data_IF_488739149380
#
_entry.id   IF_488739149380
#
_cell.length_a   1.000
_cell.length_b   1.000
_cell.length_c   1.000
_cell.angle_alpha   90.00
_cell.angle_beta   90.00
_cell.angle_gamma   90.00
#
_symmetry.space_group_name_H-M   'P 1'
#
loop_
_entity.id
_entity.type
_entity.pdbx_description
1 polymer ?
#
# COMPACT_ATOMS: atom_id res chain seq x y z
N UNK A 1 -4.65 18.48 -5.23
CA UNK A 1 -4.45 17.54 -4.44
C UNK A 1 -4.24 16.30 -5.08
N UNK A 2 -3.80 15.09 -4.58
CA UNK A 2 -3.53 13.90 -5.50
C UNK A 2 -4.89 13.46 -4.42
N UNK A 3 -5.85 12.11 -4.97
CA UNK A 3 -7.34 11.86 -4.40
C UNK A 3 -6.48 10.47 -4.70
N UNK A 4 -7.08 9.29 -3.99
CA UNK A 4 -6.84 7.90 -4.02
C UNK A 4 -7.85 7.55 -5.11
N UNK A 5 -7.71 6.52 -6.15
CA UNK A 5 -8.47 5.88 -7.17
C UNK A 5 -8.25 4.15 -6.56
N UNK A 6 -9.53 4.02 -6.68
CA UNK A 6 -9.81 2.63 -6.44
C UNK A 6 -9.89 1.48 -7.71
N UNK A 7 -8.21 0.54 -7.65
CA UNK A 7 -8.67 -0.07 -8.91
C UNK A 7 -8.26 -1.54 -8.35
N UNK A 8 -9.00 -2.63 -8.62
CA UNK A 8 -9.48 -4.23 -8.80
C UNK A 8 -8.31 -4.53 -9.62
N UNK A 9 -7.43 -4.86 -8.90
CA UNK A 9 -6.55 -6.05 -9.55
C UNK A 9 -6.23 -7.56 -8.35
N UNK A 10 -6.06 -8.82 -9.34
CA UNK A 10 -6.31 -10.24 -9.18
C UNK A 10 -4.67 -10.06 -8.95
N UNK A 11 -4.44 -10.64 -7.67
CA UNK A 11 -2.95 -11.11 -7.33
C UNK A 11 -2.50 -12.54 -6.75
N UNK A 12 -1.49 -13.21 -7.14
CA UNK A 12 -1.47 -14.53 -6.67
C UNK A 12 -1.47 -14.83 -4.94
N UNK A 13 -2.40 -15.53 -4.71
CA UNK A 13 -2.93 -16.17 -3.32
C UNK A 13 -1.41 -15.85 -2.56
N UNK A 14 -0.20 -17.16 -2.80
CA UNK A 14 1.10 -17.04 -2.46
C UNK A 14 1.84 -15.92 -1.94
N UNK A 15 2.09 -14.31 -3.16
CA UNK A 15 1.99 -13.13 -3.44
C UNK A 15 1.45 -12.16 -2.06
N UNK A 16 -0.07 -12.39 -2.29
CA UNK A 16 -0.72 -11.67 -0.79
C UNK A 16 -0.74 -12.10 0.50
N UNK A 17 -0.46 -13.52 0.73
CA UNK A 17 0.15 -13.96 2.07
C UNK A 17 1.55 -13.19 2.39
N UNK A 18 2.46 -13.38 1.46
CA UNK A 18 3.58 -12.60 1.54
C UNK A 18 3.21 -11.23 2.21
N UNK A 19 2.86 -10.25 1.20
CA UNK A 19 2.48 -8.99 1.52
C UNK A 19 1.94 -8.94 3.07
N UNK A 20 0.63 -9.55 3.33
CA UNK A 20 0.21 -9.89 4.35
C UNK A 20 0.93 -9.53 5.65
N UNK A 21 1.56 -11.06 5.83
CA UNK A 21 2.76 -11.39 6.66
C UNK A 21 3.67 -10.28 7.34
N UNK A 22 4.41 -9.08 5.83
CA UNK A 22 5.31 -8.26 5.82
C UNK A 22 4.51 -6.93 6.51
N UNK A 23 3.34 -6.60 6.00
CA UNK A 23 2.23 -5.14 6.25
C UNK A 23 2.62 -5.37 7.91
N UNK A 24 1.41 -6.63 8.14
CA UNK A 24 1.33 -7.17 9.66
C UNK A 24 2.78 -6.84 10.53
N UNK A 25 3.56 -7.49 10.04
CA UNK A 25 5.05 -6.97 11.12
C UNK A 25 5.16 -5.51 11.17
N UNK A 26 5.21 -4.31 10.30
CA UNK A 26 5.28 -2.73 10.14
C UNK A 26 4.05 -2.32 10.71
N UNK A 27 2.85 -2.99 11.45
CA UNK A 27 1.73 -3.02 11.64
C UNK A 27 0.77 -1.71 10.75
N UNK A 28 1.09 -1.96 9.33
CA UNK A 28 0.13 -1.37 8.71
C UNK A 28 -0.39 -1.89 7.72
N UNK A 29 -1.75 -1.63 7.01
CA UNK A 29 -2.54 -2.51 5.74
C UNK A 29 -1.30 -3.12 4.73
N UNK A 30 -2.16 -4.15 4.26
CA UNK A 30 -1.06 -4.65 2.75
C UNK A 30 -1.40 -3.60 2.01
N UNK A 31 -2.60 -2.70 1.61
CA UNK A 31 -2.76 -2.23 0.53
C UNK A 31 -1.93 -1.20 1.25
N UNK A 32 -1.51 -0.59 2.18
CA UNK A 32 -0.35 0.37 2.31
C UNK A 32 1.02 -0.30 2.39
N UNK A 33 0.94 -0.88 2.68
CA UNK A 33 2.70 -1.69 2.65
C UNK A 33 2.60 -1.71 0.95
N UNK A 34 1.36 -2.54 0.16
CA UNK A 34 2.14 -2.80 -0.76
C UNK A 34 2.19 -1.07 -1.86
N UNK A 35 1.14 -0.14 -1.75
CA UNK A 35 1.38 1.11 -2.47
C UNK A 35 3.03 1.74 -1.81
N UNK A 36 3.24 1.56 -0.93
CA UNK A 36 4.49 2.48 -0.22
C UNK A 36 5.53 1.50 -1.12
N UNK A 37 5.46 0.22 -1.38
CA UNK A 37 6.88 -1.02 -2.07
C UNK A 37 6.75 -0.72 -3.65
N UNK A 38 5.34 -0.08 -3.97
CA UNK A 38 5.46 0.04 -6.02
C UNK A 38 6.24 1.51 -5.22
N UNK A 39 5.70 2.34 -4.68
CA UNK A 39 5.75 3.86 -4.82
C UNK A 39 7.72 3.74 -4.60
N UNK A 40 8.00 3.20 -3.58
CA UNK A 40 9.44 3.32 -3.44
C UNK A 40 10.41 2.77 -5.02
N UNK A 41 10.29 1.26 -5.22
CA UNK A 41 10.56 1.43 -6.52
C UNK A 41 10.33 2.20 -8.04
N UNK A 42 8.91 2.99 -7.84
CA UNK A 42 8.63 3.65 -9.39
C UNK A 42 9.60 4.56 -8.85
N UNK A 43 9.90 5.06 -7.80
CA UNK A 43 10.99 6.45 -7.60
C UNK A 43 12.81 5.86 -8.62
N UNK A 44 13.00 4.61 -7.42
CA UNK A 44 13.91 4.18 -7.91
C UNK A 44 14.13 3.60 -9.85
N UNK A 45 13.24 3.79 -10.28
CA UNK A 45 13.09 3.68 -11.55
C UNK A 45 12.76 5.16 -12.40
N UNK A 46 12.72 6.12 -11.60
CA UNK A 46 13.05 7.29 -12.23
C UNK A 46 11.24 7.36 -13.13
N UNK A 47 10.63 6.95 -12.55
CA UNK A 47 9.30 6.78 -12.98
C UNK A 47 8.15 8.04 -11.96
N UNK A 48 8.33 7.51 -11.08
CA UNK A 48 7.85 8.96 -10.45
C UNK A 48 8.78 10.19 -9.73
N UNK A 49 9.11 11.25 -10.11
CA UNK A 49 10.24 12.71 -9.59
C UNK A 49 9.90 12.23 -7.68
N UNK A 50 11.34 12.24 -7.24
CA UNK A 50 11.77 11.73 -6.30
C UNK A 50 11.67 13.45 -5.32
N UNK A 51 10.88 14.18 -5.74
CA UNK A 51 10.33 15.30 -4.84
C UNK A 51 8.83 15.11 -4.60
N UNK A 52 7.93 13.69 -5.22
CA UNK A 52 6.68 13.17 -5.13
C UNK A 52 6.64 12.77 -3.82
N UNK A 53 5.87 13.63 -2.27
CA UNK A 53 6.11 12.69 -1.46
C UNK A 53 4.79 11.84 -1.53
N UNK A 54 5.08 10.49 -0.68
CA UNK A 54 3.68 9.81 -0.15
C UNK A 54 2.47 9.81 0.07
N UNK A 55 1.44 9.84 0.00
CA UNK A 55 0.10 10.32 -0.08
C UNK A 55 0.62 9.80 1.58
N UNK A 56 -0.53 10.77 2.51
CA UNK A 56 -0.40 10.78 4.39
C UNK A 56 -0.99 9.22 4.48
N UNK A 57 -1.12 9.00 6.19
CA UNK A 57 -1.84 7.71 6.26
C UNK A 57 -3.64 7.77 6.23
N UNK A 58 -4.24 7.17 6.21
CA UNK A 58 -5.37 6.60 6.18
C UNK A 58 -6.17 7.11 7.48
N UNK A 59 -6.83 7.69 7.75
CA UNK A 59 -7.56 7.52 9.23
C UNK A 59 -8.34 6.54 8.59
N UNK A 60 -8.24 5.54 9.34
CA UNK A 60 -9.71 4.49 8.41
C UNK A 60 -8.80 3.20 8.81
N UNK A 61 -8.15 2.62 9.74
CA UNK A 61 -8.61 1.25 10.02
C UNK A 61 -9.07 0.43 9.81
N UNK A 62 -9.19 -0.85 9.09
CA UNK A 62 -9.68 -2.21 8.71
C UNK A 62 -10.83 -1.83 9.32
N UNK A 63 -12.15 -1.57 9.07
CA UNK A 63 -13.44 -1.49 10.26
C UNK A 63 -13.07 -3.12 11.05
N UNK A 64 -12.89 -3.25 12.17
CA UNK A 64 -13.13 -3.79 12.89
C UNK A 64 -14.60 -4.33 12.48
N UNK A 65 -15.16 -5.53 12.03
CA UNK A 65 -16.39 -5.38 12.35
C UNK A 65 -16.63 -6.10 13.57
N UNK A 66 -17.19 -4.98 14.91
CA UNK A 66 -17.60 -5.08 15.90
C UNK A 66 -18.93 -6.27 15.28
N UNK A 67 -18.53 -7.13 16.17
CA UNK A 67 -19.84 -8.74 16.39
C UNK A 67 -20.81 -8.07 17.55
#
# INVERSE_FOLDING_TARGET
>A
MRKRQTKTISIDPVVWDAINSQAKKQGISASRWLENFAFDNLQKFGLIDKEVERLGEIRGGDRKESN
#
